data_IF_146529948983
#
_entry.id   IF_146529948983
#
_cell.length_a   1.000
_cell.length_b   1.000
_cell.length_c   1.000
_cell.angle_alpha   90.00
_cell.angle_beta   90.00
_cell.angle_gamma   90.00
#
_symmetry.space_group_name_H-M   'P 1'
#
loop_
_entity.id
_entity.type
_entity.pdbx_description
1 polymer ?
#
# COMPACT_ATOMS: atom_id res chain seq x y z
N UNK A 1 11.51 -9.03 -9.42
CA UNK A 1 11.38 -8.62 -8.03
C UNK A 1 9.45 -8.21 -7.87
N UNK A 2 9.54 -8.29 -6.30
CA UNK A 2 8.29 -8.01 -6.26
C UNK A 2 8.03 -6.86 -6.03
N UNK A 3 6.52 -5.94 -5.73
CA UNK A 3 6.37 -5.05 -4.99
C UNK A 3 5.56 -4.63 -3.92
N UNK A 4 5.68 -4.83 -3.04
CA UNK A 4 4.92 -4.89 -1.79
C UNK A 4 4.60 -3.24 -0.81
N UNK A 5 3.60 -3.79 -0.46
CA UNK A 5 2.76 -2.84 0.60
C UNK A 5 2.97 -2.66 1.67
N UNK A 6 2.94 -2.16 2.90
CA UNK A 6 2.15 -1.58 4.23
C UNK A 6 0.90 -0.95 4.64
N UNK A 7 0.28 -1.15 4.58
CA UNK A 7 -0.74 -0.19 4.98
C UNK A 7 -1.28 0.14 6.08
N UNK A 8 -1.81 1.15 6.45
CA UNK A 8 -2.16 1.18 8.13
C UNK A 8 -3.68 2.20 7.90
N UNK A 9 -4.38 1.82 8.53
CA UNK A 9 -6.23 2.49 8.15
C UNK A 9 -7.08 2.65 9.42
N UNK A 10 -8.10 2.96 9.21
CA UNK A 10 -8.80 3.23 10.36
C UNK A 10 -9.89 2.04 10.11
N UNK A 11 -11.02 1.53 11.20
CA UNK A 11 -11.90 0.76 10.99
C UNK A 11 -12.73 1.61 10.34
N UNK A 12 -13.93 0.67 9.06
CA UNK A 12 -14.76 1.68 7.94
C UNK A 12 -15.69 2.48 8.53
N UNK A 13 -15.99 2.24 10.05
CA UNK A 13 -17.02 3.09 10.86
C UNK A 13 -16.61 4.10 11.40
N UNK A 14 -15.57 4.93 11.47
CA UNK A 14 -14.48 5.64 12.57
C UNK A 14 -14.26 6.84 11.41
N UNK A 15 -14.76 7.67 11.81
CA UNK A 15 -14.57 9.50 11.33
C UNK A 15 -13.74 9.56 11.25
N UNK A 16 -12.56 10.50 10.32
CA UNK A 16 -11.63 10.86 10.41
C UNK A 16 -11.27 11.98 11.84
N UNK A 17 -10.42 11.31 12.56
CA UNK A 17 -9.85 11.71 13.82
C UNK A 17 -8.82 12.21 13.68
N UNK A 18 -8.12 13.39 14.14
CA UNK A 18 -6.35 13.35 14.13
C UNK A 18 -5.74 11.95 14.80
N UNK A 19 -4.70 11.68 14.42
CA UNK A 19 -3.87 10.49 14.71
C UNK A 19 -2.73 10.81 14.70
N UNK A 20 -1.95 10.52 16.17
CA UNK A 20 -0.88 10.08 15.94
C UNK A 20 -0.23 9.37 17.01
N UNK A 21 0.15 8.55 16.54
CA UNK A 21 1.45 7.06 17.40
C UNK A 21 2.15 6.47 16.09
N UNK A 22 2.60 5.46 17.31
CA UNK A 22 3.89 4.85 16.56
C UNK A 22 3.75 3.29 16.52
N UNK A 23 4.35 2.66 15.08
CA UNK A 23 4.52 1.29 14.89
C UNK A 23 5.84 1.31 15.32
N UNK A 24 5.98 -0.01 16.13
CA UNK A 24 7.67 -0.05 16.43
C UNK A 24 8.02 -1.33 15.42
N UNK A 25 9.06 -1.24 15.06
CA UNK A 25 10.20 -2.00 14.71
C UNK A 25 8.75 -2.92 13.80
N UNK A 26 7.99 -2.68 12.50
CA UNK A 26 7.85 -3.12 11.53
C UNK A 26 8.66 -3.74 10.72
N UNK A 27 8.63 -5.15 10.34
CA UNK A 27 8.54 -5.98 9.74
C UNK A 27 7.91 -6.57 9.02
N UNK A 28 8.16 -6.80 7.27
CA UNK A 28 7.31 -7.39 6.25
C UNK A 28 8.59 -8.73 6.37
N UNK A 29 7.09 -9.83 6.36
CA UNK A 29 8.00 -11.53 6.44
C UNK A 29 7.49 -12.13 5.07
N UNK A 30 8.73 -13.49 4.81
CA UNK A 30 7.58 -14.02 3.84
C UNK A 30 8.39 -15.45 3.91
N UNK A 31 7.51 -16.74 4.06
CA UNK A 31 7.81 -17.75 4.88
C UNK A 31 8.47 -17.42 6.07
N UNK A 32 8.34 -16.73 6.95
CA UNK A 32 9.04 -16.59 8.42
C UNK A 32 10.45 -15.56 8.02
N UNK A 33 10.91 -15.86 7.12
CA UNK A 33 12.03 -14.97 6.46
C UNK A 33 11.59 -13.28 6.34
N UNK A 34 12.66 -12.46 7.23
CA UNK A 34 12.59 -10.91 7.08
C UNK A 34 12.99 -11.09 5.98
N UNK A 35 11.84 -9.99 5.18
CA UNK A 35 12.19 -9.62 3.46
C UNK A 35 12.45 -8.12 3.63
N UNK A 36 11.75 -7.03 4.50
CA UNK A 36 12.28 -5.53 4.44
C UNK A 36 11.84 -5.13 5.88
N UNK A 37 12.48 -4.52 6.45
CA UNK A 37 12.76 -3.77 7.57
C UNK A 37 12.02 -1.97 7.61
N UNK A 38 10.79 -1.88 7.49
CA UNK A 38 10.61 -0.40 7.40
C UNK A 38 10.79 0.07 9.06
N UNK A 39 11.03 -0.50 10.14
CA UNK A 39 11.44 -0.18 11.19
C UNK A 39 10.83 0.78 11.66
N UNK A 40 11.02 1.43 12.48
CA UNK A 40 10.11 2.40 13.42
C UNK A 40 9.40 3.64 12.51
N UNK A 41 7.83 3.87 12.65
CA UNK A 41 7.26 4.11 11.90
C UNK A 41 6.33 5.16 12.67
N UNK A 42 6.21 6.43 12.16
CA UNK A 42 5.13 7.77 12.99
C UNK A 42 3.85 7.41 12.17
N UNK A 43 2.62 7.31 12.80
CA UNK A 43 1.52 7.81 12.29
C UNK A 43 1.05 8.82 12.46
N UNK A 44 0.87 9.93 11.65
CA UNK A 44 0.48 10.91 11.66
C UNK A 44 -1.17 11.37 10.57
N UNK A 45 -1.29 10.75 9.66
CA UNK A 45 -2.46 10.77 9.15
C UNK A 45 -2.76 9.23 8.75
N UNK A 46 -3.97 9.10 8.10
CA UNK A 46 -4.83 7.79 7.69
C UNK A 46 -5.68 8.18 6.65
N UNK A 47 -5.58 7.49 5.63
CA UNK A 47 -4.71 5.91 5.22
C UNK A 47 -3.33 6.38 5.20
N UNK A 48 -2.10 5.40 5.99
CA UNK A 48 -1.05 5.81 5.80
C UNK A 48 -0.50 4.22 4.68
N UNK A 49 0.95 4.65 4.17
CA UNK A 49 1.03 3.68 3.17
C UNK A 49 2.50 3.37 2.94
N UNK A 50 3.12 2.60 3.03
CA UNK A 50 4.23 2.34 2.84
C UNK A 50 4.78 1.51 1.65
N UNK A 51 5.48 1.61 0.19
CA UNK A 51 6.10 0.49 -0.51
C UNK A 51 7.11 0.32 -0.78
N UNK A 52 7.58 -1.11 -0.57
CA UNK A 52 9.23 -1.46 -0.99
C UNK A 52 9.24 -2.17 -2.19
N UNK A 53 10.36 -2.48 -2.69
CA UNK A 53 10.96 -3.53 -3.35
C UNK A 53 11.47 -4.34 -2.72
N UNK A 54 10.75 -6.12 -3.21
CA UNK A 54 11.60 -7.61 -2.37
C UNK A 54 12.49 -8.10 -2.82
N UNK A 55 12.78 -9.08 -2.76
CA UNK A 55 13.35 -10.00 -4.00
C UNK A 55 11.97 -10.78 -3.93
N UNK A 56 11.99 -11.59 -5.59
CA UNK A 56 10.81 -12.63 -6.20
C UNK A 56 10.37 -13.96 -5.31
N UNK A 57 8.81 -13.50 -4.86
CA UNK A 57 8.62 -15.17 -4.33
C UNK A 57 6.70 -15.28 -4.49
N UNK A 58 6.64 -16.39 -4.15
CA UNK A 58 5.24 -16.69 -4.44
C UNK A 58 3.97 -16.53 -3.28
N UNK A 59 4.53 -16.61 -1.91
CA UNK A 59 4.00 -17.10 -0.86
C UNK A 59 2.89 -15.90 -0.31
N UNK A 60 2.44 -15.81 0.79
CA UNK A 60 2.11 -14.84 1.04
C UNK A 60 2.76 -13.66 2.31
N UNK A 61 2.96 -12.86 2.12
CA UNK A 61 3.33 -11.38 2.72
C UNK A 61 2.88 -11.58 4.06
N UNK A 62 3.66 -11.62 5.34
CA UNK A 62 2.93 -11.02 6.24
C UNK A 62 3.79 -9.98 7.07
N UNK A 63 3.39 -9.71 8.40
CA UNK A 63 3.88 -8.19 8.85
C UNK A 63 4.15 -8.87 10.46
N UNK A 64 5.19 -8.15 11.14
CA UNK A 64 5.37 -8.40 12.77
C UNK A 64 5.60 -6.80 12.89
N UNK A 65 5.08 -6.68 14.29
CA UNK A 65 5.20 -5.30 15.07
C UNK A 65 5.49 -6.07 16.40
N UNK A 66 7.10 -4.95 16.82
CA UNK A 66 7.12 -4.89 18.63
C UNK A 66 5.97 -4.58 19.07
N UNK A 67 5.22 -3.66 18.80
CA UNK A 67 3.72 -3.45 20.22
C UNK A 67 2.45 -3.77 19.17
N UNK A 68 1.36 -3.57 19.85
CA UNK A 68 0.02 -3.78 19.52
C UNK A 68 0.05 -2.21 18.97
N UNK A 69 -0.93 -2.16 17.93
CA UNK A 69 -1.23 -0.93 17.41
C UNK A 69 -2.54 -0.47 17.88
N UNK A 70 -2.96 1.14 18.25
CA UNK A 70 -4.26 1.34 19.00
C UNK A 70 -5.25 0.40 18.70
N UNK A 71 -6.27 0.28 19.71
CA UNK A 71 -7.59 -0.18 19.34
C UNK A 71 -8.10 0.56 17.98
N UNK A 72 -8.93 -0.25 17.22
CA UNK A 72 -9.70 0.64 16.19
C UNK A 72 -8.77 1.03 14.55
N UNK A 73 -7.31 0.36 14.94
CA UNK A 73 -6.32 0.55 13.65
C UNK A 73 -6.06 -0.72 12.79
N UNK A 74 -6.27 -0.96 11.60
CA UNK A 74 -6.21 -2.11 11.20
C UNK A 74 -4.86 -2.28 10.09
N UNK A 75 -3.92 -2.77 10.24
CA UNK A 75 -2.87 -2.94 9.67
C UNK A 75 -2.96 -4.04 8.39
N UNK A 76 -2.34 -4.02 7.22
CA UNK A 76 -2.29 -5.19 5.85
C UNK A 76 -1.48 -5.03 5.42
N UNK A 77 -1.03 -5.77 4.46
CA UNK A 77 0.28 -6.14 3.80
C UNK A 77 -0.06 -6.70 2.75
N UNK A 78 0.35 -6.63 1.57
CA UNK A 78 0.70 -7.16 0.14
C UNK A 78 1.14 -7.10 -0.61
N UNK A 79 1.02 -7.81 -1.69
CA UNK A 79 1.84 -7.30 -3.34
C UNK A 79 0.58 -6.43 -3.57
N UNK A 80 1.35 -5.77 -4.78
CA UNK A 80 1.36 -4.74 -5.38
C UNK A 80 0.79 -5.22 -6.61
N UNK A 81 -0.12 -5.36 -7.33
CA UNK A 81 -0.31 -6.35 -8.75
C UNK A 81 -0.57 -5.00 -9.82
N UNK A 82 -0.08 -5.54 -10.70
CA UNK A 82 -0.47 -4.65 -12.40
C UNK A 82 -1.88 -4.82 -12.65
N UNK A 83 -2.42 -3.40 -12.24
CA UNK A 83 -3.82 -2.98 -13.03
C UNK A 83 -4.01 -1.77 -12.01
N UNK A 84 -5.23 -0.95 -11.92
CA UNK A 84 -5.74 0.55 -11.62
C UNK A 84 -5.73 0.49 -9.87
N UNK A 85 -5.77 1.74 -9.66
CA UNK A 85 -5.51 1.55 -8.20
C UNK A 85 -6.53 3.24 -7.70
N UNK A 86 -7.08 3.19 -6.87
CA UNK A 86 -7.48 4.71 -6.53
C UNK A 86 -6.10 4.86 -5.64
N UNK A 87 -5.99 6.30 -5.88
CA UNK A 87 -5.08 6.88 -5.05
C UNK A 87 -5.68 8.19 -4.79
N UNK A 88 -5.34 8.58 -3.32
CA UNK A 88 -5.15 9.83 -2.60
C UNK A 88 -4.18 10.87 -2.70
N UNK A 89 -3.95 12.34 -3.82
CA UNK A 89 -3.39 12.67 -4.01
C UNK A 89 -3.82 14.02 -3.27
N UNK A 90 -3.08 15.10 -3.39
CA UNK A 90 -3.31 16.29 -2.63
C UNK A 90 -4.24 17.44 -3.31
N UNK A 91 -4.25 17.31 -4.64
CA UNK A 91 -5.57 17.87 -5.42
C UNK A 91 -6.73 16.80 -5.34
N UNK A 92 -6.73 15.65 -4.56
CA UNK A 92 -8.41 14.86 -4.55
C UNK A 92 -7.80 13.59 -4.55
N UNK A 93 -9.21 12.65 -5.21
CA UNK A 93 -8.57 11.41 -5.54
C UNK A 93 -8.78 11.44 -6.75
N UNK A 94 -7.97 10.21 -7.50
CA UNK A 94 -7.61 9.59 -9.05
C UNK A 94 -7.18 8.51 -9.17
N UNK A 95 -7.47 8.05 -9.87
CA UNK A 95 -6.92 6.33 -10.71
C UNK A 95 -5.53 6.20 -11.41
N UNK A 96 -4.80 5.90 -10.59
CA UNK A 96 -3.62 5.88 -11.49
C UNK A 96 -3.59 4.05 -11.80
N UNK A 97 -3.22 3.86 -12.97
CA UNK A 97 -2.54 2.38 -13.47
C UNK A 97 -1.08 2.34 -12.96
N UNK A 98 -1.28 1.29 -12.36
CA UNK A 98 0.31 0.78 -11.92
C UNK A 98 0.96 -0.69 -12.31
N UNK A 99 2.42 -0.70 -12.74
CA UNK A 99 2.77 -1.54 -13.30
C UNK A 99 3.56 -2.34 -12.75
N UNK A 100 3.05 -3.99 -12.56
CA UNK A 100 3.98 -4.55 -11.42
C UNK A 100 5.18 -5.35 -11.93
N UNK A 101 5.24 -5.38 -13.54
CA UNK A 101 6.36 -5.59 -14.25
C UNK A 101 8.02 -4.77 -13.78
N UNK A 102 7.94 -3.22 -14.25
CA UNK A 102 8.32 -2.18 -13.84
C UNK A 102 8.22 -1.38 -12.31
N UNK A 103 7.74 -1.62 -12.09
CA UNK A 103 7.06 -0.60 -10.67
C UNK A 103 6.86 1.09 -11.02
N UNK A 104 6.13 0.61 -12.17
CA UNK A 104 6.17 2.24 -12.75
C UNK A 104 4.12 2.41 -12.43
N UNK A 105 3.94 3.77 -11.71
CA UNK A 105 3.11 4.05 -11.95
C UNK A 105 2.45 5.28 -13.09
N UNK A 106 1.32 5.14 -14.02
CA UNK A 106 1.18 5.76 -14.97
C UNK A 106 0.43 7.14 -14.17
N UNK A 107 1.07 8.38 -15.06
CA UNK A 107 0.25 9.86 -13.87
C UNK A 107 0.42 10.66 -15.69
N UNK A 108 -0.86 10.85 -15.84
CA UNK A 108 -1.06 11.47 -17.52
C UNK A 108 0.07 10.89 -18.50
N UNK A 109 0.90 11.97 -19.13
CA UNK A 109 1.76 11.97 -19.90
C UNK A 109 3.06 11.13 -19.78
N UNK A 110 3.18 11.08 -17.81
CA UNK A 110 4.72 10.64 -17.76
C UNK A 110 4.27 8.78 -16.88
N UNK A 111 5.52 8.68 -16.72
CA UNK A 111 5.83 7.24 -15.12
C UNK A 111 6.20 7.70 -14.39
N UNK A 112 5.89 7.27 -13.20
CA UNK A 112 6.96 7.80 -12.03
C UNK A 112 7.13 6.63 -11.32
N UNK A 113 8.22 6.63 -10.73
CA UNK A 113 8.72 5.44 -9.88
C UNK A 113 7.96 5.30 -8.15
N UNK A 114 7.97 4.73 -7.14
CA UNK A 114 8.08 4.99 -6.21
C UNK A 114 8.24 5.62 -4.96
N UNK A 115 9.79 6.26 -5.47
CA UNK A 115 10.31 7.02 -5.05
C UNK A 115 9.86 8.42 -4.95
N UNK A 116 9.46 8.81 -6.30
CA UNK A 116 8.36 9.70 -6.73
C UNK A 116 6.87 10.01 -6.30
N UNK A 117 6.26 9.11 -6.14
CA UNK A 117 5.20 8.60 -5.76
C UNK A 117 4.77 9.53 -4.02
N UNK A 118 6.24 8.74 -3.05
CA UNK A 118 6.18 9.19 -2.29
C UNK A 118 6.65 10.59 -1.75
N UNK A 119 7.37 11.10 -2.78
CA UNK A 119 7.91 12.35 -2.95
C UNK A 119 6.56 13.71 -2.70
N UNK A 120 5.69 12.73 -3.45
CA UNK A 120 4.38 13.76 -4.29
C UNK A 120 2.91 13.45 -2.69
N UNK A 121 3.24 12.96 -1.92
CA UNK A 121 2.47 12.42 -0.89
C UNK A 121 1.34 12.16 -1.17
N UNK A 122 1.35 11.17 -2.02
CA UNK A 122 0.48 10.31 -3.01
C UNK A 122 0.14 9.01 -1.88
N UNK A 123 -1.18 8.54 -2.12
CA UNK A 123 -1.36 7.37 -0.55
C UNK A 123 -2.35 6.46 -1.19
N UNK A 124 -1.75 5.03 -1.58
CA UNK A 124 -2.69 4.14 -2.07
C UNK A 124 -3.87 3.83 -1.29
N UNK A 125 -5.11 3.89 -1.79
CA UNK A 125 -6.61 3.41 -0.87
C UNK A 125 -6.79 1.98 -0.99
N UNK A 126 -7.14 1.69 -2.29
CA UNK A 126 -7.27 0.50 -2.73
C UNK A 126 -7.26 0.15 -3.63
N UNK A 127 -7.10 -0.76 -4.58
CA UNK A 127 -7.46 -1.37 -5.75
C UNK A 127 -8.47 -1.02 -6.40
N UNK A 128 -8.68 -0.51 -7.78
CA UNK A 128 -10.31 -0.46 -8.35
C UNK A 128 -10.26 -1.93 -8.74
N UNK A 129 -11.75 -2.03 -8.14
CA UNK A 129 -11.95 -3.57 -9.06
C UNK A 129 -12.70 -3.38 -10.58
N UNK A 130 -12.23 -3.25 -11.07
CA UNK A 130 -12.28 -3.77 -12.84
C UNK A 130 -13.22 -5.05 -12.76
N UNK A 131 -14.60 -4.64 -12.48
CA UNK A 131 -15.94 -5.24 -13.15
C UNK A 131 -15.72 -5.44 -14.68
N UNK A 132 -14.81 -5.62 -15.42
CA UNK A 132 -15.03 -6.18 -16.61
C UNK A 132 -15.33 -7.84 -16.44
N UNK A 133 -16.89 -7.57 -16.33
CA UNK A 133 -17.96 -8.63 -16.68
C UNK A 133 -17.64 -9.30 -18.07
N UNK A 134 -16.45 -10.57 -18.06
CA UNK A 134 -16.48 -11.16 -19.47
C UNK A 134 -18.23 -11.10 -19.94
N UNK A 135 -19.07 -10.72 -19.76
CA UNK A 135 -19.81 -11.05 -21.00
C UNK A 135 -19.02 -11.65 -22.14
N UNK A 136 -18.73 -13.07 -21.72
CA UNK A 136 -18.81 -13.72 -23.08
C UNK A 136 -19.78 -13.38 -24.40
N UNK A 137 -19.55 -12.88 -25.40
CA UNK A 137 -20.73 -12.82 -26.14
C UNK A 137 -20.28 -14.05 -26.68
N UNK A 138 -21.64 -14.99 -26.79
CA UNK A 138 -22.01 -15.78 -27.61
C UNK A 138 -22.26 -15.85 -29.32
#
# INVERSE_FOLDING_TARGET
>A
MNFVYFKVDSLPYEKNHQVSFYLKGVELLRDGDIIATPGDIKITELPFFYFCIVPTGFRKIEFRLKNSPPSRIVCSVGYLKTGEYLVNTPDGEVILPFNALNGLWSLEQTTIDHRDFLARRFTLIRPVKNTTRNTSVN
#
